data_IF_834342542047
#
_entry.id   IF_834342542047
#
_cell.length_a   1.000
_cell.length_b   1.000
_cell.length_c   1.000
_cell.angle_alpha   90.00
_cell.angle_beta   90.00
_cell.angle_gamma   90.00
#
_symmetry.space_group_name_H-M   'P 1'
#
loop_
_entity.id
_entity.type
_entity.pdbx_description
1 polymer ?
#
# COMPACT_ATOMS: atom_id res chain seq x y z
N UNK A 1 -50.20 -10.91 -22.38
CA UNK A 1 -49.28 -11.73 -21.81
C UNK A 1 -47.95 -10.59 -21.19
N UNK A 2 -47.32 -10.35 -20.33
CA UNK A 2 -46.62 -9.31 -20.25
C UNK A 2 -46.00 -10.35 -19.67
N UNK A 3 -44.13 -11.35 -19.81
CA UNK A 3 -43.17 -12.11 -19.25
C UNK A 3 -42.32 -10.76 -19.07
N UNK A 4 -42.67 -10.17 -17.30
CA UNK A 4 -41.17 -9.74 -16.80
C UNK A 4 -39.47 -10.40 -16.73
N UNK A 5 -38.82 -10.43 -17.64
CA UNK A 5 -37.28 -11.31 -17.22
C UNK A 5 -36.66 -10.73 -16.27
N UNK A 6 -37.03 -11.44 -15.22
CA UNK A 6 -37.09 -11.72 -13.65
C UNK A 6 -34.74 -11.52 -13.67
N UNK A 7 -34.37 -10.68 -13.83
CA UNK A 7 -33.09 -10.01 -13.54
C UNK A 7 -32.25 -10.62 -12.35
N UNK A 8 -31.90 -11.71 -11.97
CA UNK A 8 -31.39 -11.86 -10.95
C UNK A 8 -30.20 -10.84 -10.70
N UNK A 9 -30.37 -10.24 -9.47
CA UNK A 9 -29.37 -9.14 -8.69
C UNK A 9 -27.89 -9.88 -8.51
N UNK A 10 -26.87 -10.37 -9.06
CA UNK A 10 -26.13 -10.44 -8.41
C UNK A 10 -25.44 -9.44 -7.42
N UNK A 11 -26.19 -9.79 -6.10
CA UNK A 11 -25.43 -9.16 -5.16
C UNK A 11 -25.12 -9.59 -3.75
N UNK A 12 -25.46 -10.78 -3.88
CA UNK A 12 -25.51 -11.57 -2.68
C UNK A 12 -23.59 -11.87 -2.34
N UNK A 13 -22.32 -12.09 -2.92
CA UNK A 13 -21.48 -12.83 -3.18
C UNK A 13 -20.17 -11.33 -2.34
N UNK A 14 -20.91 -9.89 -2.25
CA UNK A 14 -20.51 -8.84 -1.62
C UNK A 14 -20.30 -8.76 -0.31
N UNK A 15 -21.71 -9.16 0.38
CA UNK A 15 -22.04 -9.00 1.77
C UNK A 15 -21.43 -10.43 2.45
N UNK A 16 -21.40 -11.61 1.81
CA UNK A 16 -20.40 -12.63 2.76
C UNK A 16 -19.35 -12.61 2.67
N UNK A 17 -18.73 -11.67 1.94
CA UNK A 17 -17.42 -11.63 1.79
C UNK A 17 -16.62 -10.10 2.60
N UNK A 18 -17.69 -9.20 2.61
CA UNK A 18 -17.23 -7.99 3.67
C UNK A 18 -17.46 -9.08 5.11
N UNK A 19 -18.47 -9.60 5.51
CA UNK A 19 -18.98 -10.19 6.55
C UNK A 19 -17.90 -11.12 6.83
N UNK A 20 -17.48 -11.96 6.12
CA UNK A 20 -15.90 -12.80 5.98
C UNK A 20 -14.97 -12.09 6.74
N UNK A 21 -14.39 -11.71 5.86
CA UNK A 21 -13.08 -10.39 6.27
C UNK A 21 -13.21 -9.53 7.59
N UNK A 22 -14.16 -8.90 7.71
CA UNK A 22 -14.17 -8.92 9.51
C UNK A 22 -14.38 -9.63 10.38
N UNK A 23 -14.34 -11.36 9.72
CA UNK A 23 -14.20 -12.25 10.86
C UNK A 23 -12.78 -12.99 11.37
N UNK A 24 -11.75 -12.37 10.54
CA UNK A 24 -10.52 -13.24 9.91
C UNK A 24 -9.22 -12.20 11.26
N UNK A 25 -9.22 -13.66 11.75
CA UNK A 25 -7.88 -13.86 12.56
C UNK A 25 -6.56 -13.84 11.83
N UNK A 26 -5.62 -13.45 12.23
CA UNK A 26 -4.49 -13.40 10.83
C UNK A 26 -3.83 -14.98 10.31
N UNK A 27 -4.44 -16.33 11.25
CA UNK A 27 -3.76 -17.27 10.58
C UNK A 27 -4.91 -18.06 9.88
N UNK A 28 -6.10 -17.06 10.12
CA UNK A 28 -7.44 -17.53 8.75
C UNK A 28 -7.18 -16.84 8.04
N UNK A 29 -6.84 -15.94 7.91
CA UNK A 29 -6.32 -14.32 6.49
C UNK A 29 -5.53 -15.55 5.97
N UNK A 30 -4.41 -15.95 6.34
CA UNK A 30 -3.25 -16.80 5.31
C UNK A 30 -4.13 -18.16 4.87
N UNK A 31 -5.08 -19.02 5.58
CA UNK A 31 -5.48 -20.19 4.70
C UNK A 31 -6.15 -19.89 3.39
N UNK A 32 -7.18 -18.61 4.07
CA UNK A 32 -8.31 -18.55 2.70
C UNK A 32 -7.82 -17.58 1.56
N UNK A 33 -6.65 -17.12 2.22
CA UNK A 33 -5.99 -16.35 0.12
C UNK A 33 -5.22 -17.91 0.09
N UNK A 34 -4.51 -18.32 0.68
CA UNK A 34 -4.54 -19.52 -0.68
C UNK A 34 -5.11 -20.44 -1.34
N UNK A 35 -6.43 -20.18 -0.54
CA UNK A 35 -7.31 -20.68 -1.31
C UNK A 35 -7.87 -20.06 -2.26
N UNK A 36 -8.23 -18.42 -2.10
CA UNK A 36 -8.53 -17.28 -3.27
C UNK A 36 -7.58 -17.28 -4.21
N UNK A 37 -6.06 -17.63 -3.71
CA UNK A 37 -4.95 -17.36 -5.07
C UNK A 37 -4.87 -18.72 -5.89
N UNK A 38 -5.73 -20.01 -5.12
CA UNK A 38 -5.55 -21.43 -6.30
C UNK A 38 -7.00 -20.92 -7.14
N UNK A 39 -8.07 -20.20 -6.85
CA UNK A 39 -9.77 -20.28 -7.38
C UNK A 39 -9.16 -19.68 -8.63
N UNK A 40 -8.49 -18.79 -8.87
CA UNK A 40 -8.13 -17.47 -10.27
C UNK A 40 -9.61 -17.12 -10.88
N UNK A 41 -10.41 -17.16 -9.38
CA UNK A 41 -11.93 -16.41 -9.71
C UNK A 41 -11.86 -15.14 -8.92
N UNK A 42 -10.83 -14.19 -8.60
CA UNK A 42 -11.18 -13.13 -7.79
C UNK A 42 -11.69 -12.02 -8.78
N UNK A 43 -12.88 -11.36 -8.24
CA UNK A 43 -13.62 -10.24 -9.41
C UNK A 43 -12.68 -9.16 -8.67
N UNK A 44 -12.69 -8.18 -9.73
CA UNK A 44 -12.00 -6.61 -9.00
C UNK A 44 -12.80 -6.25 -8.32
N UNK A 45 -14.27 -6.13 -7.24
CA UNK A 45 -15.12 -6.25 -6.33
C UNK A 45 -14.35 -6.15 -5.14
N UNK A 46 -14.29 -7.76 -5.32
CA UNK A 46 -13.64 -8.48 -4.13
C UNK A 46 -11.88 -8.25 -4.18
N UNK A 47 -11.14 -7.46 -4.88
CA UNK A 47 -9.75 -7.17 -4.36
C UNK A 47 -9.90 -5.45 -3.75
N UNK A 48 -11.19 -4.58 -4.38
CA UNK A 48 -11.14 -3.49 -3.85
C UNK A 48 -11.65 -3.61 -2.28
N UNK A 49 -12.54 -4.27 -2.08
CA UNK A 49 -12.82 -4.59 -0.45
C UNK A 49 -11.92 -5.11 0.16
N UNK A 50 -11.07 -6.26 -0.41
CA UNK A 50 -9.67 -6.34 0.33
C UNK A 50 -8.86 -5.70 0.39
N UNK A 51 -8.60 -4.49 -0.49
CA UNK A 51 -7.72 -3.05 -0.14
C UNK A 51 -8.46 -2.08 0.67
N UNK A 52 -9.81 -2.09 0.77
CA UNK A 52 -10.24 -1.21 2.23
C UNK A 52 -10.21 -1.66 2.95
N UNK A 53 -10.23 -3.10 3.11
CA UNK A 53 -9.61 -3.21 4.91
C UNK A 53 -8.90 -3.28 5.12
N UNK A 54 -8.11 -3.48 4.37
CA UNK A 54 -6.14 -3.26 4.82
C UNK A 54 -6.73 -1.41 5.10
N UNK A 55 -7.08 -0.62 4.23
CA UNK A 55 -7.61 0.65 4.34
C UNK A 55 -7.80 1.07 6.06
N UNK A 56 -8.66 0.25 6.05
CA UNK A 56 -9.72 0.33 7.73
C UNK A 56 -8.58 0.08 9.01
N UNK A 57 -7.77 -0.82 8.88
CA UNK A 57 -7.20 -1.74 9.67
C UNK A 57 -5.79 -0.31 9.96
N UNK A 58 -5.33 0.06 8.84
CA UNK A 58 -4.38 0.70 8.85
C UNK A 58 -4.67 2.44 9.38
N UNK A 59 -6.06 2.84 9.23
CA UNK A 59 -6.43 4.12 9.51
C UNK A 59 -6.91 3.97 11.16
N UNK A 60 -6.96 2.59 11.81
CA UNK A 60 -7.16 2.45 12.84
C UNK A 60 -5.49 1.77 13.66
N UNK A 61 -4.60 2.05 13.20
CA UNK A 61 -2.94 2.02 14.11
C UNK A 61 -3.34 0.44 13.97
N UNK A 62 -4.21 -0.74 13.89
CA UNK A 62 -3.88 -2.26 13.90
C UNK A 62 -2.56 -2.77 12.81
N UNK A 63 -1.44 -2.52 12.67
CA UNK A 63 -0.33 -1.98 12.02
C UNK A 63 -0.35 -3.78 11.44
N UNK A 64 -0.43 -4.56 12.35
CA UNK A 64 -0.50 -6.13 12.24
C UNK A 64 -1.19 -6.64 11.14
N UNK A 65 -2.22 -6.52 11.54
CA UNK A 65 -3.69 -6.66 10.17
C UNK A 65 -3.73 -6.14 9.03
N UNK A 66 -3.11 -4.79 9.24
CA UNK A 66 -3.41 -3.88 8.04
C UNK A 66 -1.92 -4.42 7.01
N UNK A 67 -0.95 -4.60 7.37
CA UNK A 67 -0.03 -5.46 7.12
C UNK A 67 -0.04 -6.94 6.17
N UNK A 68 -0.88 -7.78 6.89
CA UNK A 68 -1.57 -9.06 6.88
C UNK A 68 -2.31 -8.56 5.53
N UNK A 69 -3.36 -8.05 5.54
CA UNK A 69 -4.17 -7.54 4.43
C UNK A 69 -3.82 -6.88 3.12
N UNK A 70 -2.48 -6.21 3.06
CA UNK A 70 -1.92 -5.16 2.15
C UNK A 70 -0.67 -6.58 1.68
N UNK A 71 -0.39 -7.58 2.45
CA UNK A 71 0.27 -8.42 1.41
C UNK A 71 -0.16 -9.60 0.86
N UNK A 72 -1.60 -9.63 1.32
CA UNK A 72 -2.55 -10.39 0.61
C UNK A 72 -2.92 -10.19 -0.38
N UNK A 73 -3.52 -8.73 -0.81
CA UNK A 73 -3.69 -7.85 -1.59
C UNK A 73 -2.68 -8.10 -2.83
N UNK A 74 -1.29 -7.61 -2.27
CA UNK A 74 -0.25 -7.85 -2.93
C UNK A 74 -0.37 -9.21 -3.92
N UNK A 75 -0.37 -9.71 -3.18
CA UNK A 75 0.16 -11.00 -4.30
C UNK A 75 -1.56 -11.76 -5.21
N UNK A 76 -2.31 -11.10 -4.88
CA UNK A 76 -3.74 -10.97 -5.93
C UNK A 76 -3.44 -10.47 -7.22
N UNK A 77 -3.05 -9.62 -6.34
CA UNK A 77 -3.07 -8.12 -7.60
C UNK A 77 -1.23 -7.55 -7.83
N UNK A 78 -0.70 -8.55 -8.02
CA UNK A 78 0.86 -8.32 -8.27
C UNK A 78 1.04 -6.72 -8.86
N UNK A 79 0.61 -6.47 -10.16
CA UNK A 79 0.42 -5.44 -10.78
C UNK A 79 0.43 -3.79 -10.24
N UNK A 80 -0.39 -4.02 -8.96
CA UNK A 80 -1.24 -2.32 -8.42
C UNK A 80 -0.12 -2.39 -7.33
N UNK A 81 0.22 -1.12 -7.68
CA UNK A 81 1.48 -0.35 -7.07
C UNK A 81 0.68 0.18 -5.37
N UNK A 82 -0.68 -0.01 -5.18
CA UNK A 82 -0.81 -0.08 -3.85
C UNK A 82 -0.65 -0.82 -2.77
N UNK A 83 -0.71 -1.79 -2.98
CA UNK A 83 0.12 -3.12 -2.40
C UNK A 83 1.30 -2.77 -1.54
N UNK A 84 1.87 -2.90 -2.40
CA UNK A 84 3.91 -2.32 -1.78
C UNK A 84 3.94 -0.95 -1.08
N UNK A 85 2.95 0.25 -1.82
CA UNK A 85 2.46 1.34 -1.33
C UNK A 85 2.43 1.37 -0.13
N UNK A 86 0.97 0.65 0.14
CA UNK A 86 0.60 0.47 1.84
C UNK A 86 1.58 -0.28 2.83
N UNK A 87 2.13 -1.31 2.18
CA UNK A 87 3.09 -2.01 3.04
C UNK A 87 4.47 -1.04 3.62
N UNK A 88 4.71 -0.25 2.47
CA UNK A 88 5.54 0.91 2.68
C UNK A 88 5.55 1.91 3.44
N UNK A 89 4.08 2.77 3.69
CA UNK A 89 3.75 3.11 4.47
C UNK A 89 3.40 2.41 6.10
N UNK A 90 3.31 1.07 6.53
CA UNK A 90 3.07 0.65 7.39
C UNK A 90 4.77 0.48 7.81
N UNK A 91 5.67 0.33 6.90
CA UNK A 91 7.31 -0.13 8.07
C UNK A 91 7.69 1.38 8.38
N UNK A 92 7.30 2.28 7.47
CA UNK A 92 7.86 3.75 7.97
C UNK A 92 6.95 4.33 9.25
N UNK A 93 5.70 4.10 9.68
CA UNK A 93 4.96 3.73 10.90
C UNK A 93 5.81 3.21 11.83
N UNK A 94 6.23 1.88 11.77
CA UNK A 94 7.22 0.90 12.58
C UNK A 94 8.27 0.90 12.65
N UNK A 95 8.83 2.39 11.75
CA UNK A 95 10.45 3.04 11.87
C UNK A 95 11.41 2.01 11.34
N UNK A 96 10.64 0.76 10.54
CA UNK A 96 11.27 -0.45 9.98
C UNK A 96 11.95 0.27 8.71
N UNK A 97 12.99 1.02 8.76
CA UNK A 97 13.34 1.95 7.82
C UNK A 97 14.02 1.19 6.41
N UNK A 98 14.65 0.24 6.98
CA UNK A 98 15.22 -0.63 5.95
C UNK A 98 14.23 -2.06 4.86
N UNK A 99 13.05 -2.20 5.91
CA UNK A 99 11.99 -2.69 5.15
C UNK A 99 11.22 -1.77 3.91
N UNK A 100 11.15 -0.66 4.40
CA UNK A 100 10.23 0.56 4.08
C UNK A 100 11.11 0.65 2.47
N UNK A 101 12.40 1.07 2.94
CA UNK A 101 13.07 1.38 1.33
C UNK A 101 13.25 0.05 0.41
N UNK A 102 13.72 -0.90 0.72
CA UNK A 102 13.35 -2.48 -0.31
C UNK A 102 11.71 -2.13 -1.05
N UNK A 103 11.03 -2.08 0.11
CA UNK A 103 9.30 -2.00 -0.56
C UNK A 103 9.39 -1.20 -1.66
N UNK A 104 9.82 0.25 -1.12
CA UNK A 104 10.07 1.52 -1.70
C UNK A 104 10.31 1.88 -3.24
N UNK A 105 11.98 0.78 -3.31
CA UNK A 105 12.73 0.46 -4.63
C UNK A 105 11.89 -0.58 -5.43
N UNK A 106 10.90 -1.55 -5.11
CA UNK A 106 10.17 -1.77 -5.97
C UNK A 106 9.03 -1.00 -6.51
N UNK A 107 8.26 -0.29 -5.54
CA UNK A 107 7.68 0.71 -6.03
C UNK A 107 7.51 1.46 -7.09
N UNK A 108 8.88 2.06 -6.66
CA UNK A 108 9.25 2.95 -7.97
C UNK A 108 9.32 2.55 -9.12
N UNK A 109 9.22 1.11 -9.50
CA UNK A 109 9.15 0.59 -11.44
C UNK A 109 7.47 0.55 -11.46
N UNK A 110 6.98 0.82 -10.29
CA UNK A 110 5.10 1.25 -11.29
C UNK A 110 5.11 2.15 -11.83
N UNK A 111 4.60 1.84 -13.09
CA UNK A 111 4.08 3.00 -13.66
C UNK A 111 3.72 4.03 -13.28
N UNK A 112 2.41 3.66 -12.87
CA UNK A 112 1.23 4.16 -11.95
C UNK A 112 1.53 4.82 -10.21
N UNK A 113 3.10 4.80 -9.85
CA UNK A 113 2.87 4.93 -8.96
C UNK A 113 3.48 6.63 -8.80
N UNK A 114 2.79 7.40 -7.58
CA UNK A 114 3.73 8.77 -7.44
C UNK A 114 5.12 8.75 -7.53
N UNK A 115 5.74 8.96 -7.95
CA UNK A 115 7.10 8.93 -8.22
C UNK A 115 7.46 9.92 -7.39
N UNK A 116 7.56 10.76 -7.54
CA UNK A 116 8.04 12.20 -6.49
C UNK A 116 7.92 11.90 -4.89
N UNK A 117 6.40 11.51 -4.99
CA UNK A 117 6.25 10.92 -3.27
C UNK A 117 6.76 9.43 -2.79
N UNK A 118 7.22 9.20 -3.82
CA UNK A 118 7.97 7.29 -3.69
C UNK A 118 9.70 8.12 -3.44
N UNK A 119 10.03 8.85 -4.16
CA UNK A 119 11.50 9.45 -4.18
C UNK A 119 11.79 10.16 -2.31
N UNK A 120 10.84 11.06 -2.17
CA UNK A 120 10.68 11.72 -0.91
C UNK A 120 10.66 10.44 -0.12
N UNK A 121 10.46 9.23 -0.02
CA UNK A 121 10.19 8.11 1.19
C UNK A 121 11.08 7.74 1.16
N UNK A 122 11.92 7.51 -0.46
CA UNK A 122 13.28 6.85 -0.17
C UNK A 122 14.52 7.35 0.36
N UNK A 123 14.30 9.16 0.21
CA UNK A 123 15.18 9.73 0.69
C UNK A 123 15.18 10.01 2.08
N UNK A 124 13.71 10.17 2.54
CA UNK A 124 13.71 9.95 4.00
C UNK A 124 14.35 8.51 5.02
N UNK A 125 14.30 7.28 4.26
CA UNK A 125 14.62 6.20 4.35
C UNK A 125 16.09 6.43 4.27
N UNK A 126 16.62 6.83 3.46
CA UNK A 126 18.12 6.59 3.74
C UNK A 126 19.13 7.64 4.60
N UNK A 127 17.97 8.77 4.78
CA UNK A 127 17.98 9.97 5.95
C UNK A 127 18.31 9.39 7.55
N UNK A 128 16.95 8.27 8.02
CA UNK A 128 16.83 8.01 9.20
C UNK A 128 17.78 6.70 9.41
N UNK A 129 18.51 6.03 8.15
CA UNK A 129 19.49 5.17 8.52
C UNK A 129 20.72 5.74 8.13
N UNK A 130 21.27 7.26 8.11
CA UNK A 130 21.92 8.02 8.73
C UNK A 130 23.19 7.33 7.48
N UNK A 131 22.54 6.72 5.88
CA UNK A 131 22.81 7.21 4.95
C UNK A 131 22.78 8.53 3.82
N UNK A 132 23.34 9.57 4.45
CA UNK A 132 22.98 10.60 3.80
C UNK A 132 23.43 10.78 2.44
N UNK A 133 24.73 10.43 1.82
CA UNK A 133 24.94 10.11 0.54
C UNK A 133 23.78 10.38 -0.08
N UNK A 134 23.46 8.74 -0.10
CA UNK A 134 22.28 8.57 -1.06
C UNK A 134 21.03 9.12 -0.96
N UNK A 135 20.49 9.93 0.69
CA UNK A 135 19.41 10.66 0.73
C UNK A 135 19.57 11.85 0.51
N UNK A 136 20.55 12.72 -0.05
CA UNK A 136 20.96 13.56 -0.63
C UNK A 136 20.46 13.67 -2.21
N UNK A 137 21.53 12.16 -2.90
CA UNK A 137 21.70 12.01 -4.07
C UNK A 137 20.43 11.60 -4.63
N UNK A 138 18.78 11.08 -3.60
CA UNK A 138 17.48 11.01 -4.34
C UNK A 138 16.94 12.16 -3.74
N UNK A 139 17.33 12.80 -3.00
CA UNK A 139 16.53 14.13 -2.62
C UNK A 139 16.24 15.00 -3.64
N UNK A 140 17.88 15.11 -4.34
CA UNK A 140 17.99 16.20 -5.49
C UNK A 140 16.99 15.65 -6.50
N UNK A 141 16.25 14.80 -7.01
CA UNK A 141 15.82 14.54 -8.12
C UNK A 141 14.37 14.70 -7.81
N UNK A 142 13.92 14.77 -6.83
CA UNK A 142 12.14 15.13 -6.18
C UNK A 142 11.93 16.35 -6.71
N UNK A 143 10.98 16.20 -7.51
CA UNK A 143 10.29 17.67 -7.98
C UNK A 143 9.24 18.19 -7.06
N UNK A 144 9.32 19.50 -6.12
CA UNK A 144 8.12 19.20 -5.14
C UNK A 144 7.18 19.75 -5.57
N UNK A 145 6.77 20.07 -6.60
CA UNK A 145 5.68 20.58 -7.46
C UNK A 145 4.60 19.71 -7.48
N UNK A 146 5.26 18.31 -7.75
CA UNK A 146 4.52 17.07 -7.53
C UNK A 146 3.97 16.61 -6.45
N UNK A 147 4.70 16.80 -4.97
CA UNK A 147 3.88 16.64 -4.22
C UNK A 147 2.84 17.16 -3.52
N UNK A 148 2.03 16.44 -2.97
CA UNK A 148 0.48 16.49 -2.23
C UNK A 148 0.93 17.42 -1.01
N UNK A 149 0.42 18.11 -0.30
CA UNK A 149 0.46 19.14 0.74
C UNK A 149 1.19 18.11 2.03
N UNK A 150 0.69 16.93 2.19
CA UNK A 150 1.84 15.77 3.32
C UNK A 150 2.92 15.81 2.59
N UNK A 151 3.47 15.68 1.81
CA UNK A 151 4.68 15.32 1.35
C UNK A 151 5.46 16.64 1.31
N UNK A 152 4.82 17.83 0.94
CA UNK A 152 5.69 19.22 1.04
C UNK A 152 6.56 19.21 2.60
N UNK A 153 5.44 18.67 3.34
CA UNK A 153 6.26 18.89 5.15
C UNK A 153 7.71 18.04 5.30
N UNK A 154 7.66 17.01 4.70
CA UNK A 154 8.62 15.56 4.61
C UNK A 154 9.47 16.37 3.41
N UNK A 155 9.19 17.12 2.46
CA UNK A 155 10.42 17.70 1.76
C UNK A 155 11.42 18.78 2.26
N UNK A 156 10.28 19.77 3.20
CA UNK A 156 10.85 20.45 3.78
C UNK A 156 11.67 20.47 4.84
N UNK A 157 11.36 19.65 5.65
CA UNK A 157 12.32 18.90 6.71
C UNK A 157 13.29 18.11 6.26
N UNK A 158 13.30 17.63 5.17
CA UNK A 158 14.49 16.62 4.00
C UNK A 158 15.72 18.24 3.76
N UNK A 159 15.27 18.67 2.98
CA UNK A 159 15.86 20.11 3.06
C UNK A 159 16.65 20.72 3.79
N UNK A 160 16.11 21.06 4.70
CA UNK A 160 16.59 21.66 6.24
C UNK A 160 17.99 20.68 7.15
N UNK A 161 17.57 19.22 7.28
CA UNK A 161 18.34 17.96 7.46
C UNK A 161 19.81 17.60 6.52
N UNK A 162 19.79 17.82 5.14
CA UNK A 162 20.24 17.62 4.14
C UNK A 162 20.95 18.71 3.43
N UNK A 163 20.99 19.64 4.00
CA UNK A 163 22.05 21.36 3.60
C UNK A 163 23.30 21.09 3.95
N UNK A 164 24.00 20.12 4.40
CA UNK A 164 25.21 20.14 4.89
C UNK A 164 25.94 19.17 3.57
N UNK A 165 24.93 18.65 3.30
CA UNK A 165 25.36 17.34 1.90
C UNK A 165 25.29 18.31 0.39
N UNK A 166 24.95 19.33 0.33
CA UNK A 166 25.15 20.27 -1.06
C UNK A 166 25.37 21.31 -0.44
#
# INVERSE_FOLDING_TARGET
MNHQLNVKKDNDASDDFEVFLDSLDGKRIERELAILAKSNKITINQLKSIYNLGVKFYANMQLKEAEAVFLSYSVLSPYDHRGPGSLASIYLEKEEFRKALDLLNVLKTYPTCDLDEVLINIALCHYKLKEYANSSAVFYIVRPENLSDFYCKRYQFLQQQLKPYY
#
